data_IF_814153122720
#
_entry.id   IF_814153122720
#
_cell.length_a   1.000
_cell.length_b   1.000
_cell.length_c   1.000
_cell.angle_alpha   90.00
_cell.angle_beta   90.00
_cell.angle_gamma   90.00
#
_symmetry.space_group_name_H-M   'P 1'
#
loop_
_entity.id
_entity.type
_entity.pdbx_description
1 polymer ?
#
# COMPACT_ATOMS: atom_id res chain seq x y z
N UNK A 1 11.92 -16.18 40.77
CA UNK A 1 10.73 -15.99 39.52
C UNK A 1 10.47 -14.08 39.43
N UNK A 2 10.42 -13.82 40.55
CA UNK A 2 10.62 -12.25 40.72
C UNK A 2 11.37 -11.21 39.68
N UNK A 3 12.41 -11.68 39.64
CA UNK A 3 13.72 -10.88 38.16
C UNK A 3 13.24 -11.35 36.93
N UNK A 4 12.30 -11.92 36.89
CA UNK A 4 11.69 -12.47 35.29
C UNK A 4 10.28 -11.63 34.99
N UNK A 5 10.07 -11.31 36.03
CA UNK A 5 8.15 -10.36 36.13
C UNK A 5 9.03 -8.89 35.71
N UNK A 6 10.04 -8.80 36.76
CA UNK A 6 10.77 -7.32 36.23
C UNK A 6 11.18 -6.79 35.40
N UNK A 7 11.85 -8.15 34.62
CA UNK A 7 12.84 -8.02 33.17
C UNK A 7 11.68 -7.68 31.98
N UNK A 8 10.49 -8.53 32.41
CA UNK A 8 9.38 -8.39 31.33
C UNK A 8 9.07 -7.20 31.04
N UNK A 9 8.40 -6.39 32.51
CA UNK A 9 7.69 -5.25 32.65
C UNK A 9 8.81 -4.40 31.86
N UNK A 10 10.13 -4.36 31.91
CA UNK A 10 10.77 -3.21 31.81
C UNK A 10 10.57 -3.59 29.92
N UNK A 11 10.82 -4.81 29.48
CA UNK A 11 10.84 -4.66 28.10
C UNK A 11 9.81 -4.45 27.58
N UNK A 12 8.73 -4.92 27.93
CA UNK A 12 7.48 -4.18 27.91
C UNK A 12 7.30 -2.68 27.23
N UNK A 13 7.47 -1.86 28.76
CA UNK A 13 7.81 -0.73 28.65
C UNK A 13 8.06 -0.07 27.25
N UNK A 14 9.30 -0.69 27.31
CA UNK A 14 10.53 -0.17 25.60
C UNK A 14 9.33 -0.25 24.62
N UNK A 15 9.13 -1.59 24.34
CA UNK A 15 8.10 -2.02 23.78
C UNK A 15 6.95 -0.96 23.11
N UNK A 16 6.34 -0.41 24.00
CA UNK A 16 5.30 0.13 24.39
C UNK A 16 5.60 1.76 23.81
N UNK A 17 6.97 2.12 24.50
CA UNK A 17 7.31 3.65 23.77
C UNK A 17 7.64 3.59 22.68
N UNK A 18 8.40 2.18 21.78
CA UNK A 18 8.90 2.73 20.75
C UNK A 18 7.29 2.56 19.58
N UNK A 19 6.32 1.74 19.88
CA UNK A 19 4.71 1.68 19.31
C UNK A 19 4.18 2.84 19.08
N UNK A 20 4.40 3.84 20.52
CA UNK A 20 3.75 4.97 20.53
C UNK A 20 4.90 6.19 19.52
N UNK A 21 5.88 5.78 19.55
CA UNK A 21 6.83 7.24 18.91
C UNK A 21 6.47 6.69 17.09
N UNK A 22 6.05 5.53 16.97
CA UNK A 22 6.04 5.06 15.71
C UNK A 22 4.44 5.81 15.05
N UNK A 23 3.35 5.45 16.22
CA UNK A 23 2.30 6.47 16.15
C UNK A 23 2.39 7.99 15.86
N UNK A 24 2.79 8.18 16.43
CA UNK A 24 2.74 9.66 16.63
C UNK A 24 3.55 10.82 16.19
N UNK A 25 5.14 10.04 15.39
CA UNK A 25 6.07 11.04 14.94
C UNK A 25 5.44 10.48 13.25
N UNK A 26 5.50 9.26 12.84
CA UNK A 26 5.16 8.56 11.60
C UNK A 26 3.84 8.60 11.01
N UNK A 27 2.91 8.53 12.27
CA UNK A 27 0.85 8.16 11.92
C UNK A 27 1.05 6.77 11.77
N UNK A 28 1.66 6.08 11.79
CA UNK A 28 1.85 4.42 11.70
C UNK A 28 0.56 3.97 12.85
N UNK A 29 -0.77 3.07 12.26
CA UNK A 29 -1.15 2.45 13.06
C UNK A 29 -0.88 1.41 13.71
N UNK A 30 -0.78 1.22 15.22
CA UNK A 30 0.09 0.00 15.35
C UNK A 30 -0.79 -0.31 16.77
N UNK A 31 -0.76 -1.99 16.52
CA UNK A 31 -1.59 -2.29 17.91
C UNK A 31 -0.71 -3.66 18.34
N UNK A 32 -0.21 -3.39 19.77
CA UNK A 32 0.64 -4.42 20.75
C UNK A 32 -0.28 -5.08 22.10
N UNK A 33 -0.55 -6.51 21.79
CA UNK A 33 -0.85 -7.08 22.65
C UNK A 33 -0.27 -7.75 23.00
N UNK A 34 0.23 -7.89 24.71
CA UNK A 34 0.96 -8.80 25.83
C UNK A 34 0.20 -10.15 26.49
N UNK A 35 0.87 -10.89 26.94
CA UNK A 35 0.30 -11.67 27.60
C UNK A 35 1.22 -11.93 28.57
N UNK A 36 0.85 -11.72 29.72
CA UNK A 36 1.72 -11.80 30.25
C UNK A 36 1.78 -13.50 31.09
N UNK A 37 2.49 -14.72 31.72
CA UNK A 37 2.55 -15.45 32.41
C UNK A 37 1.34 -15.32 33.94
N UNK A 38 1.34 -14.49 34.34
CA UNK A 38 0.77 -14.06 35.46
C UNK A 38 -0.11 -13.14 35.63
N UNK A 39 -0.53 -12.41 34.63
CA UNK A 39 -1.10 -11.20 34.42
C UNK A 39 -2.36 -10.87 33.36
N UNK A 40 -3.09 -9.95 33.71
CA UNK A 40 -4.09 -9.45 32.51
C UNK A 40 -3.42 -9.18 31.58
N UNK A 41 -4.16 -9.20 30.69
CA UNK A 41 -3.73 -9.02 29.17
C UNK A 41 -3.06 -7.67 29.07
N UNK A 42 -2.39 -6.94 28.39
CA UNK A 42 -1.94 -5.82 28.13
C UNK A 42 -2.35 -5.56 27.04
N UNK A 43 -3.17 -4.16 26.20
CA UNK A 43 -2.90 -3.81 24.82
C UNK A 43 -3.00 -2.32 24.78
N UNK A 44 -2.14 -2.19 23.50
CA UNK A 44 -1.73 -0.62 23.15
C UNK A 44 -1.95 -0.36 21.64
N UNK A 45 -2.76 0.26 21.72
CA UNK A 45 -3.47 0.83 19.97
C UNK A 45 -3.47 2.19 19.76
N UNK A 46 -3.21 2.78 18.58
CA UNK A 46 -3.17 3.71 18.48
C UNK A 46 -3.58 3.58 16.44
N UNK A 47 -4.55 4.46 16.25
CA UNK A 47 -6.46 5.47 16.58
C UNK A 47 -6.27 3.81 18.32
N UNK A 48 -6.98 2.63 17.79
CA UNK A 48 -7.29 1.98 19.21
C UNK A 48 -7.02 0.47 18.30
N UNK A 49 -6.78 -0.52 19.49
CA UNK A 49 -6.11 -1.70 19.03
C UNK A 49 -7.56 -2.29 18.38
N UNK A 50 -8.77 -2.53 19.04
CA UNK A 50 -10.08 -3.17 18.15
C UNK A 50 -10.07 -2.58 16.97
N UNK A 51 -9.77 -1.29 17.13
CA UNK A 51 -9.92 -0.69 15.60
C UNK A 51 -9.25 -1.44 14.32
N UNK A 52 -7.74 -1.83 14.74
CA UNK A 52 -6.57 -1.98 14.26
C UNK A 52 -7.22 -3.64 13.75
N UNK A 53 -7.36 -4.66 14.57
CA UNK A 53 -7.62 -5.84 15.00
C UNK A 53 -8.88 -6.14 13.69
N UNK A 54 -9.77 -5.29 13.78
CA UNK A 54 -10.99 -5.19 12.80
C UNK A 54 -10.58 -5.41 11.35
N UNK A 55 -9.73 -4.69 10.91
CA UNK A 55 -8.82 -3.93 9.77
C UNK A 55 -7.89 -5.22 9.56
N UNK A 56 -7.35 -5.80 10.35
CA UNK A 56 -6.44 -7.01 9.90
C UNK A 56 -7.31 -8.38 9.91
N UNK A 57 -8.11 -8.61 10.56
CA UNK A 57 -9.07 -9.71 10.62
C UNK A 57 -10.27 -9.22 9.56
N UNK A 58 -10.83 -9.53 8.36
CA UNK A 58 -11.91 -9.35 7.76
C UNK A 58 -12.91 -10.17 8.17
N UNK A 59 -13.84 -9.68 8.85
CA UNK A 59 -14.77 -10.30 9.44
C UNK A 59 -15.40 -11.51 8.14
N UNK A 60 -15.45 -12.71 8.80
CA UNK A 60 -15.55 -13.29 7.71
C UNK A 60 -17.52 -13.43 7.13
N UNK A 61 -17.65 -12.66 7.54
CA UNK A 61 -19.59 -11.90 6.91
C UNK A 61 -19.19 -10.56 6.33
N UNK A 62 -17.88 -9.86 6.19
CA UNK A 62 -18.12 -8.59 5.69
C UNK A 62 -17.02 -8.28 4.59
N UNK A 63 -17.47 -8.02 2.81
CA UNK A 63 -16.57 -7.78 2.04
C UNK A 63 -15.50 -6.77 2.71
N UNK A 64 -14.27 -6.92 2.02
CA UNK A 64 -12.85 -6.30 2.44
C UNK A 64 -12.99 -4.97 1.87
N UNK A 65 -13.83 -3.23 2.49
CA UNK A 65 -13.17 -2.73 2.57
C UNK A 65 -11.87 -2.74 3.20
N UNK A 66 -10.78 -2.39 2.91
CA UNK A 66 -9.93 -1.50 1.89
C UNK A 66 -8.70 -2.75 1.79
N UNK A 67 -9.06 -3.83 0.56
CA UNK A 67 -8.18 -4.27 -0.37
C UNK A 67 -7.79 -2.66 -1.16
N UNK A 68 -6.39 -2.74 -1.51
CA UNK A 68 -6.29 -2.37 -2.98
C UNK A 68 -6.92 -3.20 -3.98
N UNK A 69 -8.15 -3.20 -4.21
CA UNK A 69 -8.31 -4.16 -5.13
C UNK A 69 -8.51 -2.94 -6.58
N UNK A 70 -7.12 -2.94 -6.96
CA UNK A 70 -6.84 -2.73 -8.90
C UNK A 70 -8.06 -3.94 -9.32
N UNK A 71 -8.90 -3.32 -9.11
CA UNK A 71 -9.68 -4.21 -9.93
C UNK A 71 -9.78 -4.64 -11.31
N UNK A 72 -10.12 -5.63 -11.60
CA UNK A 72 -9.60 -6.38 -13.04
C UNK A 72 -9.78 -5.65 -14.06
N UNK A 73 -10.85 -4.38 -14.01
CA UNK A 73 -11.51 -3.83 -14.71
C UNK A 73 -10.50 -2.06 -15.13
N UNK A 74 -10.21 -2.02 -14.14
CA UNK A 74 -8.46 -1.13 -13.81
C UNK A 74 -7.57 -1.34 -14.75
N UNK A 75 -6.98 -2.80 -14.45
CA UNK A 75 -5.27 -3.11 -15.22
C UNK A 75 -5.99 -3.23 -16.54
N UNK A 76 -7.15 -3.61 -17.38
CA UNK A 76 -7.71 -3.90 -18.29
C UNK A 76 -7.63 -2.45 -18.89
N UNK A 77 -8.19 -1.34 -18.55
CA UNK A 77 -8.04 -0.02 -18.94
C UNK A 77 -7.33 0.51 -19.40
N UNK A 78 -6.09 0.11 -18.13
CA UNK A 78 -4.32 0.28 -18.64
C UNK A 78 -3.86 -0.05 -19.58
N UNK A 79 -4.09 -1.76 -20.07
CA UNK A 79 -3.82 -2.10 -21.24
C UNK A 79 -4.30 -1.26 -22.63
N UNK A 80 -5.31 -1.34 -22.66
CA UNK A 80 -6.33 -1.01 -23.56
C UNK A 80 -6.01 0.98 -24.36
N UNK A 81 -5.60 1.61 -22.94
CA UNK A 81 -4.71 3.00 -22.95
C UNK A 81 -3.51 2.56 -23.72
N UNK A 82 -2.58 1.78 -23.44
CA UNK A 82 -1.49 1.77 -24.27
C UNK A 82 -1.53 1.14 -25.65
N UNK A 83 -2.60 0.17 -25.60
CA UNK A 83 -2.72 -0.15 -26.99
C UNK A 83 -3.06 0.89 -27.61
N UNK A 84 -3.90 1.78 -27.61
CA UNK A 84 -4.52 3.02 -28.15
C UNK A 84 -3.50 3.92 -28.74
N UNK A 85 -2.60 4.47 -27.58
CA UNK A 85 -1.36 5.30 -27.83
C UNK A 85 -0.35 4.62 -28.41
N UNK A 86 0.02 3.30 -28.86
CA UNK A 86 1.12 2.94 -29.60
C UNK A 86 0.65 2.52 -31.42
N UNK A 87 -1.04 2.61 -31.56
CA UNK A 87 -1.68 2.33 -32.52
C UNK A 87 -1.45 3.93 -32.80
N UNK A 88 -2.02 5.11 -32.40
CA UNK A 88 -1.84 6.58 -32.76
C UNK A 88 -0.27 7.00 -33.05
N UNK A 89 0.57 6.74 -32.54
CA UNK A 89 1.93 7.35 -32.32
C UNK A 89 2.91 5.98 -33.70
N UNK A 90 2.16 4.75 -34.17
CA UNK A 90 2.30 4.64 -35.52
C UNK A 90 1.84 5.12 -36.63
N UNK A 91 0.76 5.50 -36.35
CA UNK A 91 0.52 6.13 -37.51
C UNK A 91 0.57 7.73 -37.91
N UNK A 92 1.05 7.97 -36.80
CA UNK A 92 1.59 10.00 -37.01
C UNK A 92 3.20 9.26 -37.72
N UNK A 93 3.56 8.80 -37.24
CA UNK A 93 5.25 7.58 -37.63
C UNK A 93 4.96 7.87 -39.48
N UNK A 94 3.79 7.13 -39.78
CA UNK A 94 3.52 6.91 -41.38
C UNK A 94 3.41 8.43 -42.03
N UNK A 95 2.60 8.65 -41.01
CA UNK A 95 1.94 10.14 -41.81
C UNK A 95 3.41 11.37 -42.27
N UNK A 96 3.99 11.42 -40.88
CA UNK A 96 5.36 11.92 -40.86
C UNK A 96 6.24 11.62 -41.84
N UNK A 97 6.57 9.89 -42.47
CA UNK A 97 7.29 10.02 -43.28
C UNK A 97 7.24 10.56 -44.68
N UNK A 98 5.66 9.82 -44.99
CA UNK A 98 5.13 10.33 -46.04
C UNK A 98 5.09 11.92 -46.54
N UNK A 99 5.12 12.63 -45.48
CA UNK A 99 4.99 13.88 -46.02
C UNK A 99 6.44 14.64 -46.17
N UNK A 100 7.70 13.87 -45.15
CA UNK A 100 9.03 13.65 -45.54
C UNK A 100 9.39 13.53 -46.71
N UNK A 101 8.68 12.47 -47.64
CA UNK A 101 9.48 12.04 -48.69
C UNK A 101 8.76 12.61 -50.25
N UNK A 102 7.63 13.32 -49.68
CA UNK A 102 6.95 14.12 -50.55
C UNK A 102 7.82 15.36 -50.95
N UNK A 103 8.45 16.20 -49.54
CA UNK A 103 9.56 17.37 -49.32
C UNK A 103 10.77 16.88 -49.92
N UNK A 104 11.21 15.83 -49.83
CA UNK A 104 12.54 15.33 -50.37
C UNK A 104 12.23 15.30 -51.94
N UNK A 105 11.26 15.07 -52.56
CA UNK A 105 11.20 14.81 -53.86
C UNK A 105 11.12 16.22 -54.65
N UNK A 106 10.42 17.48 -53.68
CA UNK A 106 10.62 18.33 -54.27
C UNK A 106 11.25 19.00 -54.21
N UNK A 107 12.69 18.57 -53.48
CA UNK A 107 14.47 19.06 -53.33
C UNK A 107 14.93 18.42 -54.60
N UNK A 108 14.91 16.92 -55.16
CA UNK A 108 15.94 16.62 -55.92
C UNK A 108 14.82 16.58 -57.31
N UNK A 109 13.90 17.17 -57.85
CA UNK A 109 13.30 17.84 -58.72
C UNK A 109 13.75 19.18 -59.26
#
# INVERSE_FOLDING_TARGET
>A
MAQNQTSFSERTNTLLSMAKDLSQEFGAHVAVIEFSPTGEPKAYGAPTADSILRTCLPEIHSSPFQACSKTMGEATARVDGMKREAEETAFLDVVERARQATSWMKILA
#
